data_IF_817202417812
#
_entry.id   IF_817202417812
#
_cell.length_a   1.000
_cell.length_b   1.000
_cell.length_c   1.000
_cell.angle_alpha   90.00
_cell.angle_beta   90.00
_cell.angle_gamma   90.00
#
_symmetry.space_group_name_H-M   'P 1'
#
loop_
_entity.id
_entity.type
_entity.pdbx_description
1 polymer ?
#
# COMPACT_ATOMS: atom_id res chain seq x y z
N UNK A 1 -29.94 24.49 -32.85
CA UNK A 1 -29.00 25.57 -32.74
C UNK A 1 -28.52 25.43 -31.44
N UNK A 2 -27.36 25.19 -30.94
CA UNK A 2 -27.19 24.89 -29.12
C UNK A 2 -25.57 24.85 -29.02
N UNK A 3 -24.78 23.99 -30.21
CA UNK A 3 -23.47 24.15 -30.00
C UNK A 3 -22.37 25.44 -29.68
N UNK A 4 -22.79 26.57 -30.11
CA UNK A 4 -21.88 27.76 -30.43
C UNK A 4 -21.74 28.98 -28.64
N UNK A 5 -23.19 28.52 -27.98
CA UNK A 5 -22.92 29.21 -26.57
C UNK A 5 -22.09 28.56 -25.21
N UNK A 6 -21.91 27.40 -25.95
CA UNK A 6 -21.03 26.52 -24.93
C UNK A 6 -19.74 26.69 -25.26
N UNK A 7 -19.05 26.66 -26.31
CA UNK A 7 -17.71 27.21 -26.63
C UNK A 7 -17.16 28.37 -26.22
N UNK A 8 -17.92 29.78 -26.68
CA UNK A 8 -17.40 30.97 -25.51
C UNK A 8 -17.09 31.10 -24.62
N UNK A 9 -18.74 29.83 -23.67
CA UNK A 9 -17.96 29.49 -21.71
C UNK A 9 -16.85 29.01 -21.73
N UNK A 10 -16.42 28.00 -22.70
CA UNK A 10 -14.90 27.16 -22.63
C UNK A 10 -14.25 28.45 -22.86
N UNK A 11 -13.99 28.69 -24.05
CA UNK A 11 -12.83 29.39 -24.20
C UNK A 11 -12.44 31.31 -23.38
N UNK A 12 -13.59 31.49 -22.44
CA UNK A 12 -13.52 32.47 -21.44
C UNK A 12 -12.64 32.19 -20.53
N UNK A 13 -13.35 30.64 -19.55
CA UNK A 13 -12.92 29.71 -18.21
C UNK A 13 -11.49 29.13 -18.92
N UNK A 14 -11.14 29.23 -20.03
CA UNK A 14 -9.54 28.27 -20.22
C UNK A 14 -8.73 29.26 -20.36
N UNK A 15 -9.14 30.64 -20.56
CA UNK A 15 -8.40 31.74 -20.50
C UNK A 15 -7.72 32.32 -19.09
N UNK A 16 -9.18 32.46 -18.39
CA UNK A 16 -8.92 32.82 -16.93
C UNK A 16 -8.42 32.06 -16.30
N UNK A 17 -8.47 30.28 -16.28
CA UNK A 17 -7.24 29.40 -15.73
C UNK A 17 -6.16 29.45 -16.24
N UNK A 18 -5.51 29.76 -17.42
CA UNK A 18 -4.32 30.11 -18.03
C UNK A 18 -3.75 31.75 -17.58
N UNK A 19 -4.67 32.38 -17.19
CA UNK A 19 -3.52 33.65 -17.21
C UNK A 19 -3.55 33.47 -15.34
N UNK A 20 -4.14 32.67 -14.80
CA UNK A 20 -4.19 32.38 -12.70
C UNK A 20 -3.04 31.62 -12.72
N UNK A 21 -3.04 30.60 -13.81
CA UNK A 21 -1.74 29.43 -13.54
C UNK A 21 -1.01 30.35 -14.00
N UNK A 22 -0.50 31.18 -14.93
CA UNK A 22 0.51 31.99 -15.28
C UNK A 22 1.12 32.46 -14.18
N UNK A 23 0.02 33.83 -13.19
CA UNK A 23 0.20 34.55 -12.34
C UNK A 23 0.89 33.73 -11.26
N UNK A 24 0.11 32.34 -10.99
CA UNK A 24 0.30 31.53 -9.58
C UNK A 24 1.07 30.61 -9.96
N UNK A 25 2.01 30.43 -11.11
CA UNK A 25 2.95 29.12 -11.59
C UNK A 25 3.87 28.58 -10.11
N UNK A 26 4.23 29.18 -9.23
CA UNK A 26 5.30 29.13 -8.36
C UNK A 26 4.21 28.44 -7.22
N UNK A 27 3.19 29.03 -6.77
CA UNK A 27 2.10 28.70 -6.18
C UNK A 27 1.77 26.97 -6.27
N UNK A 28 1.78 26.92 -7.47
CA UNK A 28 1.11 25.70 -8.05
C UNK A 28 2.16 24.82 -8.16
N UNK A 29 3.81 24.78 -8.71
CA UNK A 29 3.97 24.12 -8.34
C UNK A 29 4.80 23.30 -6.31
N UNK A 30 4.86 24.56 -5.44
CA UNK A 30 5.05 24.23 -4.72
C UNK A 30 3.68 23.03 -3.92
N UNK A 31 2.64 23.47 -4.66
CA UNK A 31 1.41 22.70 -4.22
C UNK A 31 1.78 21.33 -4.43
N UNK A 32 2.03 21.26 -5.88
CA UNK A 32 2.49 19.52 -6.15
C UNK A 32 3.46 19.18 -5.46
N UNK A 33 4.21 19.86 -5.29
CA UNK A 33 5.65 19.31 -4.72
C UNK A 33 5.02 19.02 -3.03
N UNK A 34 4.44 19.77 -1.82
CA UNK A 34 3.98 19.19 -0.79
C UNK A 34 3.00 17.71 -0.99
N UNK A 35 2.45 17.79 -2.56
CA UNK A 35 1.28 16.85 -2.42
C UNK A 35 2.41 15.73 -2.81
N UNK A 36 3.33 15.70 -3.35
CA UNK A 36 4.65 14.57 -3.69
C UNK A 36 4.82 14.11 -2.49
N UNK A 37 5.44 15.30 -1.73
CA UNK A 37 5.80 14.71 -0.30
C UNK A 37 4.77 13.71 0.87
N UNK A 38 3.14 14.36 1.03
CA UNK A 38 2.60 14.21 1.84
C UNK A 38 2.13 12.43 1.11
N UNK A 39 2.21 12.35 -0.31
CA UNK A 39 1.96 10.76 -0.91
C UNK A 39 3.04 9.84 -0.57
N UNK A 40 4.02 10.38 -0.72
CA UNK A 40 5.33 9.51 -0.43
C UNK A 40 5.59 8.91 1.20
N UNK A 41 5.37 10.12 2.14
CA UNK A 41 5.63 9.97 3.67
C UNK A 41 4.15 9.47 4.39
N UNK A 42 2.99 10.09 4.01
CA UNK A 42 1.89 9.57 4.44
C UNK A 42 1.05 8.03 3.81
N UNK A 43 0.94 8.62 2.66
CA UNK A 43 -0.38 7.06 1.98
C UNK A 43 0.60 5.94 1.22
N UNK A 44 2.01 6.21 0.80
CA UNK A 44 2.33 4.94 0.45
C UNK A 44 3.01 4.03 1.98
N UNK A 45 3.29 4.20 2.89
CA UNK A 45 3.40 3.50 4.18
C UNK A 45 2.30 2.71 4.33
N UNK A 46 1.48 3.48 4.69
CA UNK A 46 -0.30 2.96 4.72
C UNK A 46 -0.28 1.75 3.83
N UNK A 47 -0.72 1.87 2.57
CA UNK A 47 -0.38 1.06 1.84
C UNK A 47 0.29 -0.54 1.23
N UNK A 48 1.43 0.00 1.82
CA UNK A 48 2.77 -1.02 1.88
C UNK A 48 2.54 -1.75 3.17
N UNK A 49 1.89 -0.86 4.18
CA UNK A 49 1.81 -1.63 5.55
C UNK A 49 0.71 -2.96 5.57
N UNK A 50 -0.05 -2.78 4.58
CA UNK A 50 -1.62 -3.29 4.74
C UNK A 50 -1.19 -4.51 3.95
N UNK A 51 -0.33 -4.57 2.27
CA UNK A 51 -0.08 -5.21 1.83
C UNK A 51 1.07 -5.85 2.14
N UNK A 52 1.89 -5.76 2.85
CA UNK A 52 3.26 -6.65 4.01
C UNK A 52 2.46 -7.37 5.06
N UNK A 53 1.23 -7.05 5.35
CA UNK A 53 0.46 -7.29 7.02
C UNK A 53 0.11 -8.77 5.72
N UNK A 54 -0.45 -8.53 5.09
CA UNK A 54 -1.74 -9.61 3.97
C UNK A 54 -1.15 -10.20 3.53
N UNK A 55 0.51 -10.27 3.22
CA UNK A 55 1.21 -11.25 2.39
C UNK A 55 2.48 -11.76 3.41
N UNK A 56 1.93 -11.52 4.68
CA UNK A 56 3.14 -12.21 5.79
C UNK A 56 2.29 -12.69 6.25
N UNK A 57 0.82 -12.62 6.55
CA UNK A 57 0.05 -13.81 6.92
C UNK A 57 -0.83 -14.88 5.94
N UNK A 58 -0.37 -14.95 5.20
CA UNK A 58 -0.45 -15.55 4.09
C UNK A 58 0.60 -16.42 3.80
N UNK A 59 1.87 -16.28 3.78
CA UNK A 59 2.74 -16.97 3.44
C UNK A 59 3.33 -17.83 5.16
N UNK A 60 3.12 -16.94 5.98
CA UNK A 60 3.37 -17.99 7.24
C UNK A 60 2.55 -18.80 7.83
N UNK A 61 0.94 -18.66 7.59
CA UNK A 61 0.15 -20.04 7.24
C UNK A 61 0.35 -21.12 6.28
N UNK A 62 1.12 -20.45 4.68
CA UNK A 62 1.53 -22.00 4.20
C UNK A 62 2.58 -22.39 4.60
N UNK A 63 3.96 -21.68 5.14
CA UNK A 63 4.73 -22.29 6.09
C UNK A 63 4.86 -22.99 7.60
N UNK A 64 3.48 -22.69 8.06
CA UNK A 64 3.23 -23.71 9.42
C UNK A 64 2.42 -24.97 8.81
N UNK A 65 1.50 -25.02 7.40
CA UNK A 65 1.45 -26.24 6.82
C UNK A 65 2.83 -27.05 6.52
N UNK A 66 3.09 -26.40 5.89
CA UNK A 66 4.96 -27.04 5.46
C UNK A 66 5.57 -27.68 6.72
N UNK A 67 5.61 -27.13 7.65
CA UNK A 67 6.45 -27.50 8.84
C UNK A 67 5.50 -28.70 9.90
N UNK A 68 4.06 -28.46 9.79
CA UNK A 68 3.22 -29.65 10.39
C UNK A 68 3.43 -30.83 9.24
N UNK A 69 3.72 -30.62 8.12
CA UNK A 69 3.93 -31.92 7.29
C UNK A 69 5.25 -32.71 7.47
N UNK A 70 5.86 -31.68 7.58
CA UNK A 70 7.64 -32.43 7.67
C UNK A 70 8.18 -32.60 9.09
N UNK A 71 7.21 -32.29 10.23
CA UNK A 71 7.58 -32.42 11.76
C UNK A 71 7.85 -33.84 11.78
N UNK A 72 8.54 -34.63 12.36
CA UNK A 72 8.64 -35.81 13.31
C UNK A 72 8.36 -35.81 14.67
N UNK A 73 7.91 -34.72 14.93
CA UNK A 73 7.80 -34.74 16.57
C UNK A 73 6.40 -34.48 16.51
N UNK A 74 5.41 -35.33 17.02
CA UNK A 74 4.15 -35.70 17.54
C UNK A 74 3.25 -34.71 18.04
N UNK A 75 4.14 -34.08 19.38
CA UNK A 75 3.71 -33.12 20.25
C UNK A 75 3.49 -31.65 18.88
N UNK A 76 4.54 -31.73 18.44
CA UNK A 76 5.05 -29.85 17.69
C UNK A 76 3.85 -29.92 16.59
N UNK A 77 3.57 -31.63 15.41
CA UNK A 77 2.37 -31.59 15.06
C UNK A 77 0.99 -31.05 15.35
N UNK A 78 0.61 -31.74 16.52
CA UNK A 78 -0.68 -31.54 16.93
C UNK A 78 -1.00 -30.33 17.57
N UNK A 79 0.41 -28.96 17.72
CA UNK A 79 0.36 -28.14 18.17
C UNK A 79 0.12 -27.12 17.02
N UNK A 80 0.72 -27.43 16.00
CA UNK A 80 0.44 -26.72 14.42
C UNK A 80 -0.92 -26.75 13.74
N UNK A 81 -1.50 -28.27 13.69
CA UNK A 81 -2.34 -28.73 13.10
C UNK A 81 -3.39 -27.93 13.98
N UNK A 82 -3.53 -28.25 15.41
CA UNK A 82 -4.19 -27.08 16.29
C UNK A 82 -4.55 -25.54 16.06
N UNK A 83 -2.86 -24.90 15.76
CA UNK A 83 -3.30 -23.76 15.06
C UNK A 83 -3.88 -23.48 13.49
N UNK A 84 -3.42 -24.20 12.65
CA UNK A 84 -3.98 -24.07 11.62
C UNK A 84 -5.31 -24.48 11.30
N UNK A 85 -6.42 -25.20 12.11
CA UNK A 85 -7.49 -25.23 12.53
C UNK A 85 -8.49 -23.88 13.14
N UNK A 86 -7.52 -23.42 13.29
CA UNK A 86 -7.81 -21.92 14.14
C UNK A 86 -7.35 -20.70 13.17
N UNK A 87 -7.17 -21.16 11.86
CA UNK A 87 -6.34 -20.55 10.87
C UNK A 87 -5.62 -19.20 11.48
N UNK A 88 -4.63 -20.31 12.25
CA UNK A 88 -3.50 -18.76 13.26
C UNK A 88 -2.27 -19.50 12.57
N UNK A 89 -1.23 -18.45 12.36
CA UNK A 89 0.23 -18.41 12.35
C UNK A 89 1.19 -18.06 13.15
N UNK A 90 2.43 -18.73 13.00
CA UNK A 90 3.15 -18.56 13.90
C UNK A 90 3.93 -17.16 14.01
N UNK A 91 4.00 -16.36 15.14
CA UNK A 91 4.26 -14.66 14.53
C UNK A 91 5.74 -14.74 14.38
N UNK A 92 6.38 -15.75 14.73
CA UNK A 92 7.72 -15.64 14.39
C UNK A 92 8.01 -15.58 13.03
N UNK A 93 7.47 -16.66 12.25
CA UNK A 93 7.37 -16.68 11.10
C UNK A 93 6.57 -15.32 10.53
N UNK A 94 5.91 -15.02 11.29
CA UNK A 94 4.99 -14.03 10.28
C UNK A 94 5.75 -12.10 10.61
N UNK A 95 6.75 -12.41 11.39
CA UNK A 95 7.13 -11.07 11.63
C UNK A 95 8.50 -10.74 10.20
N UNK A 96 9.00 -12.47 9.98
CA UNK A 96 10.09 -12.34 9.55
C UNK A 96 9.89 -12.04 7.44
N UNK A 97 8.36 -12.62 7.47
CA UNK A 97 8.02 -12.30 5.93
C UNK A 97 7.59 -10.68 5.90
N UNK A 98 6.93 -10.31 7.54
CA UNK A 98 6.58 -8.49 6.86
C UNK A 98 7.43 -7.74 7.02
N UNK A 99 8.46 -8.14 7.79
CA UNK A 99 10.20 -7.19 7.51
C UNK A 99 10.83 -7.40 6.35
N UNK A 100 10.94 -8.73 5.96
CA UNK A 100 11.48 -8.86 4.55
C UNK A 100 10.64 -8.04 3.77
N UNK A 101 9.17 -8.43 3.72
CA UNK A 101 8.28 -7.15 2.47
C UNK A 101 8.77 -5.80 2.48
N UNK A 102 8.74 -5.08 3.72
CA UNK A 102 9.35 -3.39 4.40
C UNK A 102 10.45 -3.37 3.85
N UNK A 103 11.25 -4.26 4.03
CA UNK A 103 12.77 -4.01 3.18
C UNK A 103 12.81 -4.29 1.83
N UNK A 104 11.82 -4.91 0.88
CA UNK A 104 11.69 -5.06 -0.11
C UNK A 104 11.10 -3.63 -1.03
N UNK A 105 10.22 -2.83 -0.41
CA UNK A 105 9.57 -1.66 -0.94
C UNK A 105 10.62 -0.52 -0.30
N UNK A 106 11.48 -0.61 0.43
CA UNK A 106 12.59 0.02 0.90
C UNK A 106 11.96 1.17 2.50
N UNK A 107 11.16 0.22 3.20
CA UNK A 107 10.72 1.27 4.62
C UNK A 107 11.24 -0.04 5.54
N UNK A 108 12.65 0.34 6.30
CA UNK A 108 13.07 0.11 7.38
C UNK A 108 12.26 0.20 8.54
N UNK A 109 11.97 -0.78 9.48
CA UNK A 109 11.42 -0.55 10.59
C UNK A 109 12.43 -1.14 11.81
#
# INVERSE_FOLDING_TARGET
MDSHFNQRSFASTANQVKSFTRKNKFALLIAALVLIVVYWQAIRPIRVNAQCTSEASHNSRILLKNKAESTTDWKQKEEYENLIKKNMYLRSDYEAYYKRCLRGHGIFL
#
